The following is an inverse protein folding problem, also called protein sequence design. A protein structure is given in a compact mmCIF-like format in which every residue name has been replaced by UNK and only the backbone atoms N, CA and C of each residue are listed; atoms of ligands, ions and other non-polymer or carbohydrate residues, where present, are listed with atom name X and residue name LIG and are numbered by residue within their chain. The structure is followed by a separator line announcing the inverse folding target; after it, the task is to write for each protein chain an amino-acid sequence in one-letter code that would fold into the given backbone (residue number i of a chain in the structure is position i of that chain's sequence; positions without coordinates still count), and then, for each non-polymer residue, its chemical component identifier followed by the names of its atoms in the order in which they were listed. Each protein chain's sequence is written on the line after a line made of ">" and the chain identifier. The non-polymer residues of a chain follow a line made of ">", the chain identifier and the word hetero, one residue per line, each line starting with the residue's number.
data_IF_839088777870
#
_entry.id   IF_839088777870
#
_cell.length_a   1.000
_cell.length_b   1.000
_cell.length_c   1.000
_cell.angle_alpha   90.00
_cell.angle_beta   90.00
_cell.angle_gamma   90.00
#
_symmetry.space_group_name_H-M   'P 1'
#
loop_
_entity.id
_entity.type
_entity.pdbx_description
1 polymer ?
#
# COMPACT_ATOMS: atom_id res chain seq x y z
N UNK A 1 -39.31 -8.41 -0.57
CA UNK A 1 -39.26 -9.21 0.31
C UNK A 1 -37.81 -9.39 0.41
N UNK A 2 -36.87 -9.27 1.21
CA UNK A 2 -35.67 -9.90 1.08
C UNK A 2 -35.74 -11.45 1.60
N UNK A 3 -35.32 -12.49 0.90
CA UNK A 3 -35.13 -13.72 1.23
C UNK A 3 -33.68 -14.19 1.55
N UNK A 4 -34.10 -15.02 2.60
CA UNK A 4 -33.07 -15.40 3.93
C UNK A 4 -31.75 -16.03 3.34
N UNK A 5 -31.79 -16.32 1.72
CA UNK A 5 -30.68 -16.56 0.95
C UNK A 5 -29.49 -14.88 0.79
N UNK A 6 -30.63 -13.84 0.28
CA UNK A 6 -29.66 -12.72 0.66
C UNK A 6 -29.16 -12.35 1.26
N UNK A 7 -29.61 -12.05 2.75
CA UNK A 7 -28.93 -12.04 4.22
C UNK A 7 -27.90 -13.13 4.49
N UNK A 8 -27.82 -13.85 4.19
CA UNK A 8 -27.32 -14.65 4.63
C UNK A 8 -25.72 -14.91 3.44
N UNK A 9 -26.05 -14.09 2.49
CA UNK A 9 -25.34 -13.59 1.54
C UNK A 9 -24.31 -12.01 1.97
N UNK A 10 -25.07 -11.56 2.42
CA UNK A 10 -24.77 -10.06 2.83
C UNK A 10 -23.82 -10.38 4.11
N UNK A 11 -23.93 -11.52 4.79
CA UNK A 11 -23.54 -12.19 6.59
C UNK A 11 -21.75 -12.53 5.94
N UNK A 12 -21.89 -13.31 5.06
CA UNK A 12 -20.74 -13.99 4.58
C UNK A 12 -19.57 -12.93 3.95
N UNK A 13 -20.28 -11.89 3.20
CA UNK A 13 -19.70 -10.98 2.93
C UNK A 13 -19.02 -9.66 3.81
N UNK A 14 -19.90 -9.59 4.79
CA UNK A 14 -19.18 -8.83 5.60
C UNK A 14 -18.15 -9.52 6.32
N UNK A 15 -18.66 -11.01 7.09
CA UNK A 15 -17.59 -11.05 7.79
C UNK A 15 -16.20 -11.75 6.85
N UNK A 16 -16.08 -11.72 5.48
CA UNK A 16 -15.32 -11.91 4.58
C UNK A 16 -14.00 -10.68 4.99
N UNK A 17 -14.83 -9.59 4.27
CA UNK A 17 -14.77 -8.23 4.30
C UNK A 17 -13.74 -7.50 5.76
N UNK A 18 -14.59 -8.07 6.72
CA UNK A 18 -13.82 -7.83 8.41
C UNK A 18 -12.74 -8.07 8.44
N UNK A 19 -12.27 -9.34 7.80
CA UNK A 19 -10.88 -10.62 7.68
C UNK A 19 -10.28 -9.61 7.16
N UNK A 20 -10.08 -9.31 5.61
CA UNK A 20 -9.65 -8.82 4.90
C UNK A 20 -9.09 -7.01 5.11
N UNK A 21 -10.19 -6.13 5.88
CA UNK A 21 -9.75 -5.45 6.64
C UNK A 21 -8.90 -5.23 7.29
N UNK A 22 -8.88 -6.14 8.74
CA UNK A 22 -8.27 -5.93 9.22
C UNK A 22 -6.77 -6.98 8.85
N UNK A 23 -6.63 -7.64 8.13
CA UNK A 23 -5.00 -8.13 7.61
C UNK A 23 -4.76 -6.82 6.81
N UNK A 24 -5.34 -6.09 6.16
CA UNK A 24 -4.51 -4.53 4.96
C UNK A 24 -4.74 -3.38 6.34
N UNK A 25 -5.30 -3.78 7.04
CA UNK A 25 -4.87 -2.16 8.64
C UNK A 25 -3.75 -2.48 9.21
N UNK A 26 -3.27 -4.10 9.47
CA UNK A 26 -2.15 -4.64 10.47
C UNK A 26 -1.07 -4.02 9.19
N UNK A 27 -1.65 -4.61 8.02
CA UNK A 27 0.25 -4.24 7.13
C UNK A 27 0.05 -2.93 7.07
N UNK A 28 -0.70 -2.19 7.03
CA UNK A 28 -0.40 -0.91 6.58
C UNK A 28 0.58 -0.13 7.36
N UNK A 29 -0.30 -0.44 9.29
CA UNK A 29 0.28 0.35 10.21
C UNK A 29 1.47 -0.34 10.48
N UNK A 30 1.83 -1.76 10.06
CA UNK A 30 3.20 -1.99 10.49
C UNK A 30 4.44 -1.69 9.79
N UNK A 31 4.20 -1.14 8.35
CA UNK A 31 5.06 -0.13 7.28
C UNK A 31 5.02 0.77 7.89
N UNK A 32 3.90 1.81 8.16
CA UNK A 32 3.84 3.16 8.89
C UNK A 32 5.34 3.28 9.94
N UNK A 33 5.16 1.88 10.95
CA UNK A 33 6.07 1.85 12.25
C UNK A 33 7.07 1.74 11.09
N UNK A 34 7.70 0.63 10.62
CA UNK A 34 8.91 0.23 9.77
C UNK A 34 9.45 1.53 9.57
N UNK A 35 8.60 2.25 8.85
CA UNK A 35 9.61 3.13 7.91
C UNK A 35 9.86 4.67 9.07
N UNK A 36 8.92 4.71 10.30
CA UNK A 36 9.45 5.60 11.24
C UNK A 36 10.82 5.28 12.01
N UNK A 37 10.61 3.76 12.35
CA UNK A 37 11.55 3.42 12.92
C UNK A 37 13.14 3.28 11.60
N UNK A 38 13.18 3.12 10.82
CA UNK A 38 14.18 3.56 9.55
C UNK A 38 14.78 4.93 9.95
N UNK A 39 13.76 5.69 9.50
CA UNK A 39 14.22 7.49 9.51
C UNK A 39 14.49 7.53 11.03
N UNK A 40 14.48 6.69 11.92
CA UNK A 40 15.14 7.05 13.06
C UNK A 40 16.61 6.26 13.24
N UNK A 41 17.30 5.78 11.86
CA UNK A 41 18.30 5.30 11.70
C UNK A 41 18.26 3.79 12.52
N UNK A 42 17.24 3.14 12.28
CA UNK A 42 17.54 1.69 12.82
C UNK A 42 17.79 1.02 11.59
N UNK A 43 18.56 -0.32 11.04
CA UNK A 43 18.81 -0.80 10.47
C UNK A 43 17.50 -1.69 10.00
N UNK A 44 17.57 -1.81 8.80
CA UNK A 44 16.29 -2.23 7.50
C UNK A 44 16.42 -3.28 7.78
N UNK A 45 17.37 -4.27 7.83
CA UNK A 45 17.14 -5.84 8.35
C UNK A 45 17.10 -6.48 9.70
N UNK A 46 17.13 -5.34 10.61
CA UNK A 46 16.42 -5.53 12.53
C UNK A 46 15.07 -4.95 12.00
N UNK A 47 14.88 -4.02 11.43
CA UNK A 47 12.89 -3.68 11.74
C UNK A 47 12.27 -4.48 10.96
N UNK A 48 12.79 -5.29 9.66
CA UNK A 48 12.38 -6.20 9.17
C UNK A 48 12.21 -7.64 9.93
N UNK A 49 13.24 -7.85 10.42
CA UNK A 49 13.26 -8.98 11.54
C UNK A 49 12.00 -9.30 12.29
N UNK A 50 12.14 -7.79 13.01
CA UNK A 50 11.20 -7.37 14.27
C UNK A 50 10.10 -7.62 13.88
N UNK A 51 9.12 -7.01 12.64
CA UNK A 51 7.82 -6.26 12.78
C UNK A 51 7.62 -7.69 11.68
N UNK A 52 8.08 -8.69 11.28
CA UNK A 52 7.91 -9.92 10.47
C UNK A 52 7.07 -8.93 9.00
N UNK A 53 7.70 -8.16 8.53
CA UNK A 53 7.75 -7.71 7.09
C UNK A 53 9.18 -7.85 6.27
N UNK A 54 8.78 -7.81 5.19
CA UNK A 54 9.94 -8.18 3.88
C UNK A 54 10.71 -6.83 3.99
N UNK A 55 11.78 -6.87 3.88
CA UNK A 55 12.73 -6.24 3.55
C UNK A 55 12.99 -4.78 2.61
N UNK A 56 11.96 -5.30 1.73
CA UNK A 56 11.29 -4.56 0.75
C UNK A 56 11.01 -3.25 1.00
N UNK A 57 9.63 -3.98 1.97
CA UNK A 57 8.32 -3.30 2.10
C UNK A 57 8.92 -2.19 3.70
N UNK A 58 9.98 -2.36 4.22
CA UNK A 58 10.51 -1.85 5.36
C UNK A 58 11.80 -0.39 4.79
N UNK A 59 11.83 -0.64 3.42
CA UNK A 59 12.94 0.40 3.16
C UNK A 59 11.73 1.46 3.28
N UNK A 60 11.98 2.68 3.53
CA UNK A 60 11.72 4.32 3.46
C UNK A 60 11.79 4.47 2.03
N UNK A 61 11.19 3.98 0.99
CA UNK A 61 11.10 4.90 -0.60
C UNK A 61 11.73 6.43 0.17
N UNK A 62 12.62 7.14 -0.09
CA UNK A 62 12.64 8.62 0.27
C UNK A 62 11.89 9.16 -0.11
N UNK A 63 10.71 9.45 0.17
CA UNK A 63 9.15 10.25 -0.42
C UNK A 63 10.00 10.76 -1.37
N UNK A 64 10.10 9.76 -2.50
CA UNK A 64 9.99 9.80 -3.54
C UNK A 64 9.32 11.45 -4.19
N UNK A 65 10.53 12.26 -4.23
CA UNK A 65 10.53 13.70 -5.48
C UNK A 65 8.91 13.06 -6.66
N UNK A 66 8.35 13.56 -6.67
CA UNK A 66 7.29 13.38 -7.33
C UNK A 66 7.68 12.43 -8.92
N UNK A 67 8.83 12.56 -9.50
CA UNK A 67 9.76 12.10 -10.66
C UNK A 67 10.15 10.91 -10.18
N UNK A 68 9.88 10.13 -8.66
CA UNK A 68 10.17 8.86 -8.19
C UNK A 68 9.29 8.05 -8.37
N UNK A 69 7.79 8.65 -8.14
CA UNK A 69 6.57 8.11 -8.06
C UNK A 69 6.39 8.01 -9.70
N UNK A 70 6.09 8.77 -10.23
CA UNK A 70 6.25 8.77 -11.87
C UNK A 70 7.39 7.99 -12.44
N UNK A 71 8.66 8.05 -12.01
CA UNK A 71 9.74 6.91 -12.33
C UNK A 71 9.34 5.50 -12.33
N UNK A 72 8.62 4.61 -11.41
CA UNK A 72 7.65 3.77 -11.06
C UNK A 72 6.84 3.41 -12.63
N UNK A 73 5.96 4.44 -12.48
CA UNK A 73 4.90 4.44 -13.34
C UNK A 73 5.39 3.95 -15.07
N UNK A 74 6.38 4.72 -15.40
CA UNK A 74 7.39 4.82 -16.51
C UNK A 74 8.10 3.05 -16.40
N UNK A 75 8.62 2.57 -16.08
CA UNK A 75 9.46 1.79 -15.29
C UNK A 75 7.96 0.12 -15.49
N UNK A 76 6.88 0.53 -14.71
CA UNK A 76 5.91 -0.35 -14.52
C UNK A 76 4.87 -0.60 -15.83
N UNK A 77 4.98 0.03 -16.96
CA UNK A 77 4.15 0.31 -18.43
C UNK A 77 5.05 0.00 -19.10
N UNK A 78 6.36 0.09 -19.30
CA UNK A 78 7.20 -0.54 -19.79
C UNK A 78 7.63 -1.63 -19.43
N UNK A 79 7.33 -2.60 -18.67
CA UNK A 79 7.21 -3.97 -18.16
C UNK A 79 5.67 -4.36 -19.18
N UNK A 80 4.44 -3.76 -18.88
CA UNK A 80 3.80 -4.48 -19.49
C UNK A 80 3.67 -4.11 -21.38
N UNK A 81 4.40 -3.63 -21.61
CA UNK A 81 4.73 -3.42 -22.89
C UNK A 81 5.93 -4.35 -23.49
N UNK A 82 6.47 -5.18 -22.18
CA UNK A 82 7.72 -6.42 -22.64
C UNK A 82 8.99 -5.67 -23.11
N UNK A 83 8.78 -4.36 -22.95
CA UNK A 83 10.30 -3.65 -23.35
C UNK A 83 11.58 -3.37 -22.52
N UNK A 84 12.64 -3.55 -22.90
CA UNK A 84 13.74 -3.18 -21.74
C UNK A 84 13.99 -1.82 -21.50
N UNK A 85 14.83 -1.48 -20.54
CA UNK A 85 15.28 0.05 -21.09
C UNK A 85 15.78 0.44 -21.99
N UNK A 86 16.08 -0.04 -22.70
CA UNK A 86 17.48 0.34 -24.12
C UNK A 86 15.92 -0.03 -25.34
N UNK A 87 15.43 -0.84 -25.48
CA UNK A 87 14.14 -0.48 -26.33
C UNK A 87 13.28 0.76 -26.00
N UNK A 88 12.85 0.85 -24.93
CA UNK A 88 12.34 2.77 -24.53
C UNK A 88 13.22 3.72 -24.81
N UNK A 89 14.61 3.37 -25.02
CA UNK A 89 15.81 4.67 -25.30
C UNK A 89 15.81 4.93 -26.71
N UNK A 90 15.25 3.71 -27.41
CA UNK A 90 15.48 4.12 -29.01
C UNK A 90 14.20 4.25 -29.36
N UNK A 91 13.11 4.52 -28.64
CA UNK A 91 11.89 4.88 -29.46
C UNK A 91 11.92 6.32 -28.71
N UNK A 92 12.53 6.30 -27.86
CA UNK A 92 12.41 8.01 -27.54
C UNK A 92 13.57 8.98 -27.88
N UNK A 93 14.36 8.10 -28.90
CA UNK A 93 15.66 8.83 -28.77
C UNK A 93 16.87 9.11 -28.18
N UNK A 94 17.11 8.45 -26.87
CA UNK A 94 17.70 8.66 -26.03
C UNK A 94 18.99 7.40 -25.53
N UNK A 95 18.98 7.81 -24.35
CA UNK A 95 20.12 6.33 -23.98
C UNK A 95 19.60 5.74 -22.64
N UNK A 96 19.76 4.37 -22.88
CA UNK A 96 19.36 3.40 -21.30
C UNK A 96 19.42 4.33 -20.48
N UNK A 97 20.81 4.52 -20.20
CA UNK A 97 20.94 5.82 -19.05
C UNK A 97 20.03 6.61 -18.44
N UNK A 98 19.49 7.46 -18.87
CA UNK A 98 18.68 8.41 -19.15
C UNK A 98 17.49 7.67 -18.73
N UNK A 99 16.99 6.73 -19.68
CA UNK A 99 15.72 6.15 -19.06
C UNK A 99 15.46 5.52 -17.77
N UNK A 100 16.91 5.08 -17.03
CA UNK A 100 17.29 4.72 -16.19
C UNK A 100 17.15 5.79 -15.13
N UNK A 101 17.75 6.72 -15.23
CA UNK A 101 17.67 7.81 -14.51
C UNK A 101 16.22 8.01 -13.96
N UNK A 102 15.56 8.52 -15.37
CA UNK A 102 13.75 8.47 -15.04
C UNK A 102 13.23 7.18 -14.30
N UNK A 103 13.26 6.02 -14.39
CA UNK A 103 12.76 5.42 -13.96
C UNK A 103 12.92 5.37 -12.20
N UNK A 104 14.62 6.07 -11.98
CA UNK A 104 14.58 5.76 -10.55
C UNK A 104 14.38 7.21 -10.03
N UNK A 105 14.02 8.37 -10.55
CA UNK A 105 13.67 9.34 -10.04
C UNK A 105 14.39 10.15 -10.23
N UNK A 106 15.66 9.74 -10.61
CA UNK A 106 17.29 10.24 -10.11
C UNK A 106 17.39 11.85 -10.55
N UNK A 107 16.56 12.19 -11.62
CA UNK A 107 16.74 13.19 -12.94
C UNK A 107 15.17 13.62 -12.79
N UNK A 108 15.14 14.91 -12.61
CA UNK A 108 13.79 15.61 -12.82
C UNK A 108 13.22 15.00 -14.13
N UNK A 109 12.19 14.75 -14.41
CA UNK A 109 11.32 14.46 -15.97
C UNK A 109 10.73 15.66 -15.94
N UNK A 110 11.18 16.32 -17.40
CA UNK A 110 10.68 17.76 -17.80
C UNK A 110 9.07 17.57 -18.10
N UNK A 111 8.42 18.08 -18.17
CA UNK A 111 6.76 17.47 -18.30
C UNK A 111 6.98 17.29 -20.65
N UNK A 112 7.67 17.98 -21.06
CA UNK A 112 7.65 17.74 -22.39
C UNK A 112 8.59 16.35 -22.77
N UNK A 113 9.13 15.61 -22.42
CA UNK A 113 9.68 14.05 -22.22
C UNK A 113 8.77 13.25 -21.42
N UNK A 114 7.82 13.83 -20.23
CA UNK A 114 6.58 12.27 -19.64
C UNK A 114 5.85 12.62 -20.97
N UNK A 115 5.57 13.22 -21.72
CA UNK A 115 4.22 13.16 -23.22
C UNK A 115 5.20 12.19 -24.33
N UNK A 116 6.24 12.69 -24.58
CA UNK A 116 7.25 11.79 -25.28
C UNK A 116 6.84 10.09 -24.90
N UNK A 117 7.14 9.54 -23.42
CA UNK A 117 7.49 8.59 -22.97
C UNK A 117 5.95 7.78 -22.83
N UNK A 118 4.76 8.77 -22.41
CA UNK A 118 3.87 8.52 -22.44
C UNK A 118 3.02 7.99 -23.70
N UNK A 119 3.50 8.32 -24.97
CA UNK A 119 3.35 8.31 -26.04
C UNK A 119 4.46 6.90 -26.43
N UNK A 120 5.27 6.96 -26.54
CA UNK A 120 6.12 5.40 -26.91
C UNK A 120 6.01 4.95 -25.78
N UNK A 121 4.79 4.69 -24.71
CA UNK A 121 4.58 3.37 -23.94
C UNK A 121 3.35 3.10 -24.42
N UNK A 122 2.36 4.59 -25.40
CA UNK A 122 0.86 4.61 -25.61
C UNK A 122 -0.10 4.45 -24.70
N UNK A 123 -0.07 5.47 -23.70
CA UNK A 123 -0.69 5.34 -22.68
C UNK A 123 -0.89 7.00 -22.40
N UNK A 124 -1.93 7.40 -21.73
CA UNK A 124 -2.21 8.81 -21.22
C UNK A 124 -0.81 9.40 -20.50
N UNK A 125 -0.48 10.47 -21.02
CA UNK A 125 0.45 11.08 -19.47
C UNK A 125 -0.08 10.97 -18.27
N UNK A 126 -1.39 11.27 -17.86
CA UNK A 126 -2.62 10.90 -16.56
C UNK A 126 -1.91 9.47 -15.98
N UNK A 127 -1.30 8.75 -16.72
CA UNK A 127 -1.49 7.33 -16.06
C UNK A 127 0.04 7.69 -15.82
N UNK A 128 0.91 8.17 -16.09
CA UNK A 128 2.40 8.54 -15.61
C UNK A 128 2.03 9.18 -14.12
N UNK A 129 0.74 10.02 -14.31
CA UNK A 129 0.82 11.06 -12.89
C UNK A 129 -0.17 10.36 -11.59
N UNK A 130 -1.05 9.71 -12.13
CA UNK A 130 -1.76 9.25 -10.96
C UNK A 130 -1.49 8.55 -9.78
N UNK A 131 -1.36 9.23 -8.35
CA UNK A 131 -0.96 8.52 -6.97
C UNK A 131 -2.16 7.78 -6.80
N UNK A 132 -1.71 5.80 -7.03
CA UNK A 132 -2.23 5.15 -6.38
C UNK A 132 -1.47 5.09 -5.10
N UNK A 133 -2.48 5.93 -4.02
CA UNK A 133 -2.46 4.90 -2.73
C UNK A 133 -2.12 3.91 -2.65
N UNK A 134 -1.18 3.43 -1.64
CA UNK A 134 -0.84 1.87 -1.52
C UNK A 134 -2.03 0.95 -1.43
N UNK A 135 -2.30 0.79 -2.36
CA UNK A 135 -3.38 -1.00 -2.84
C UNK A 135 -2.09 -1.91 -3.03
N UNK A 136 -1.30 -2.12 -2.10
CA UNK A 136 -0.53 -3.50 -2.27
C UNK A 136 -1.38 -4.50 -2.82
N UNK A 137 -1.12 -5.19 -4.06
CA UNK A 137 -1.57 -6.54 -4.95
C UNK A 137 -2.56 -7.44 -3.37
N UNK A 138 -3.70 -7.15 -3.31
CA UNK A 138 -4.80 -7.55 -3.06
C UNK A 138 -4.99 -8.94 -4.36
N UNK A 139 -4.34 -9.74 -4.55
CA UNK A 139 -3.96 -10.99 -5.39
C UNK A 139 -4.90 -11.85 -4.84
N UNK A 140 -6.13 -12.03 -5.35
CA UNK A 140 -7.04 -12.95 -5.24
C UNK A 140 -8.48 -12.85 -4.05
N UNK A 141 -8.44 -11.86 -3.50
CA UNK A 141 -9.91 -11.88 -2.68
C UNK A 141 -10.84 -10.90 -3.01
N UNK A 142 -9.85 -9.55 -3.62
CA UNK A 142 -11.42 -8.42 -3.98
C UNK A 142 -12.06 -8.80 -5.10
N UNK A 143 -11.32 -9.59 -6.09
CA UNK A 143 -12.92 -10.25 -7.19
C UNK A 143 -13.59 -10.81 -6.93
N UNK A 144 -13.33 -11.82 -5.80
CA UNK A 144 -14.67 -12.72 -5.42
C UNK A 144 -14.96 -12.33 -4.52
N UNK A 145 -15.09 -11.10 -3.90
CA UNK A 145 -16.11 -9.48 -3.02
C UNK A 145 -16.67 -9.41 -4.16
N UNK A 146 -16.26 -8.56 -5.03
CA UNK A 146 -17.05 -7.89 -6.05
C UNK A 146 -17.82 -8.58 -6.95
N UNK A 147 -17.88 -10.64 -7.17
CA UNK A 147 -18.89 -10.80 -7.09
C UNK A 147 -19.62 -11.14 -6.61
N UNK A 148 -19.29 -12.04 -6.02
CA UNK A 148 -20.28 -12.13 -4.52
C UNK A 148 -21.52 -10.81 -4.41
N UNK A 149 -20.80 -9.48 -4.23
CA UNK A 149 -21.64 -8.29 -4.32
C UNK A 149 -22.85 -8.37 -5.27
N UNK A 150 -22.53 -8.42 -6.50
CA UNK A 150 -22.91 -8.37 -7.26
C UNK A 150 -24.18 -9.32 -8.00
N UNK A 151 -23.86 -10.44 -7.51
CA UNK A 151 -25.03 -11.75 -7.16
C UNK A 151 -26.09 -10.45 -6.26
N UNK A 152 -25.85 -9.95 -5.55
CA UNK A 152 -27.00 -9.36 -4.38
C UNK A 152 -27.94 -8.45 -5.27
N UNK A 153 -29.37 -9.06 -6.07
CA UNK A 153 -30.36 -8.69 -6.45
C UNK A 153 -31.05 -7.20 -6.02
N UNK A 154 -31.42 -7.67 -4.62
CA UNK A 154 -32.27 -6.25 -3.77
C UNK A 154 -30.96 -5.18 -4.12
N UNK A 155 -31.27 -3.86 -4.35
CA UNK A 155 -30.97 -2.80 -4.36
C UNK A 155 -30.73 -1.89 -3.42
N UNK A 156 -31.80 -2.02 -1.91
CA UNK A 156 -31.36 -1.85 -1.03
C UNK A 156 -30.61 -2.50 -0.19
N UNK A 157 -30.55 -3.85 -0.48
CA UNK A 157 -29.45 -4.55 0.76
C UNK A 157 -27.74 -4.12 0.31
N UNK A 158 -27.75 -3.90 -1.04
CA UNK A 158 -26.62 -3.36 -1.86
C UNK A 158 -26.18 -1.82 -1.05
N UNK A 159 -27.11 -0.67 -1.10
CA UNK A 159 -26.73 0.15 0.01
C UNK A 159 -26.87 0.29 1.13
N UNK A 160 -27.41 -0.94 1.71
CA UNK A 160 -27.14 -1.05 3.09
C UNK A 160 -25.75 -1.97 3.37
N UNK A 161 -25.29 -2.79 2.65
CA UNK A 161 -24.29 -3.54 2.85
C UNK A 161 -23.04 -2.03 2.59
N UNK A 162 -22.61 -1.23 1.38
CA UNK A 162 -22.06 -0.48 1.39
C UNK A 162 -21.93 0.35 2.72
N UNK A 163 -23.01 1.21 3.24
CA UNK A 163 -23.40 1.87 3.80
C UNK A 163 -22.41 1.10 5.28
N UNK A 164 -22.78 -0.13 5.53
CA UNK A 164 -22.45 -0.85 6.52
C UNK A 164 -20.86 -0.87 6.38
N UNK A 165 -20.17 -1.42 5.29
CA UNK A 165 -18.77 -1.64 5.42
C UNK A 165 -18.21 -0.55 5.72
N UNK A 166 -18.60 0.92 5.00
CA UNK A 166 -18.00 1.80 5.04
C UNK A 166 -18.19 2.26 7.01
N UNK A 167 -18.82 2.16 7.66
CA UNK A 167 -18.78 2.17 8.78
C UNK A 167 -18.51 1.09 9.37
N UNK A 168 -18.35 0.21 9.30
CA UNK A 168 -17.19 -0.89 10.02
C UNK A 168 -15.60 -0.80 9.43
N UNK A 169 -15.56 -0.09 8.34
CA UNK A 169 -14.18 0.18 8.31
C UNK A 169 -13.69 1.23 9.52
N UNK A 170 -14.36 2.02 8.94
CA UNK A 170 -14.18 3.19 10.32
C UNK A 170 -13.35 3.17 11.46
N UNK A 171 -14.46 1.90 12.31
CA UNK A 171 -14.45 1.67 13.50
C UNK A 171 -13.40 0.28 13.45
N UNK A 172 -13.33 -0.36 12.75
CA UNK A 172 -12.15 -1.59 12.79
C UNK A 172 -10.76 -0.55 12.42
N UNK A 173 -10.61 -0.06 11.99
CA UNK A 173 -9.61 0.41 11.76
C UNK A 173 -8.89 1.13 12.35
N UNK A 174 -9.10 2.07 13.67
CA UNK A 174 -8.96 2.68 14.76
C UNK A 174 -8.53 2.11 15.60
N UNK A 175 -9.58 0.58 16.21
CA UNK A 175 -8.66 0.06 17.19
C UNK A 175 -8.08 -1.16 16.72
N UNK A 176 -7.73 -1.53 15.77
CA UNK A 176 -6.96 -2.30 14.67
C UNK A 176 -5.49 -1.87 14.36
N UNK A 177 -5.34 -0.22 14.02
CA UNK A 177 -4.02 -0.09 14.42
C UNK A 177 -3.53 0.12 15.45
N UNK A 178 -4.53 0.55 16.72
CA UNK A 178 -3.90 0.92 17.87
C UNK A 178 -3.24 -0.81 18.70
N UNK A 179 -4.10 -1.91 18.65
CA UNK A 179 -3.87 -3.41 19.00
C UNK A 179 -2.40 -3.67 18.28
N UNK A 180 -2.14 -3.51 16.88
CA UNK A 180 -1.57 -3.69 16.34
C UNK A 180 0.10 -2.78 16.73
N UNK A 181 -0.14 -1.36 16.95
CA UNK A 181 0.86 -0.32 17.51
C UNK A 181 1.58 -1.41 19.01
N UNK A 182 0.40 -1.61 19.38
CA UNK A 182 0.69 -1.77 20.66
C UNK A 182 1.61 -3.64 20.79
N UNK A 183 1.36 -4.04 19.84
CA UNK A 183 2.01 -5.89 19.70
C UNK A 183 3.61 -5.65 19.39
N UNK A 184 3.44 -4.37 18.20
CA UNK A 184 4.71 -3.93 17.25
C UNK A 184 6.09 -3.48 18.39
N UNK A 185 5.13 -2.92 19.15
CA UNK A 185 5.80 -2.03 20.55
C UNK A 185 6.82 -2.83 21.52
N UNK A 186 5.92 -4.08 21.76
CA UNK A 186 6.58 -4.86 22.83
C UNK A 186 7.35 -5.49 21.67
N UNK A 187 7.34 -6.37 20.47
CA UNK A 187 8.29 -7.18 20.08
C UNK A 187 9.85 -6.21 19.99
N UNK A 188 9.67 -4.68 19.69
CA UNK A 188 10.73 -4.19 19.28
C UNK A 188 11.37 -3.86 20.54
N UNK A 189 10.76 -3.67 22.24
CA UNK A 189 11.16 -3.68 23.32
C UNK A 189 12.23 -5.07 23.47
N UNK A 190 11.21 -6.04 22.96
CA UNK A 190 12.00 -7.41 23.36
C UNK A 190 13.88 -7.03 22.48
N UNK A 191 12.93 -7.13 21.24
CA UNK A 191 14.71 -6.72 20.23
C UNK A 191 15.10 -5.71 20.37
N UNK A 192 15.43 -5.35 21.43
CA UNK A 192 16.45 -4.42 22.36
C UNK A 192 16.42 -3.14 21.68
N UNK A 193 15.45 -2.56 21.49
CA UNK A 193 15.51 -1.22 20.64
C UNK A 193 15.21 -0.10 21.54
N UNK A 194 15.30 1.04 21.88
CA UNK A 194 15.77 2.06 22.43
C UNK A 194 14.02 2.13 22.95
N UNK A 195 13.61 2.66 23.62
CA UNK A 195 11.94 3.05 23.99
C UNK A 195 11.79 4.48 23.84
N UNK A 196 12.75 5.31 23.71
CA UNK A 196 12.69 6.93 23.10
C UNK A 196 12.53 6.50 21.49
N UNK A 197 13.65 5.50 20.97
CA UNK A 197 13.04 5.24 19.55
C UNK A 197 11.94 4.36 19.38
N UNK A 198 11.08 3.76 19.99
CA UNK A 198 9.69 3.29 20.20
C UNK A 198 8.93 4.54 20.03
N UNK A 199 8.60 5.39 20.66
CA UNK A 199 7.76 6.03 21.39
C UNK A 199 7.36 7.01 20.32
N UNK A 200 8.88 7.57 19.55
CA UNK A 200 8.51 8.37 18.37
C UNK A 200 8.40 7.84 16.82
N UNK A 201 8.50 5.88 16.87
CA UNK A 201 7.97 5.72 15.96
C UNK A 201 6.31 5.03 15.79
N UNK A 202 6.21 4.84 16.89
CA UNK A 202 4.77 4.33 17.26
C UNK A 202 3.65 4.94 17.56
N UNK A 203 4.11 5.62 18.29
CA UNK A 203 3.28 7.16 19.02
C UNK A 203 2.33 6.76 19.89
N UNK A 204 2.89 5.99 20.40
CA UNK A 204 2.01 5.52 22.04
C UNK A 204 2.29 6.04 23.09
N UNK A 205 1.78 6.46 24.49
CA UNK A 205 2.30 6.82 25.17
C UNK A 205 2.94 5.74 26.33
N UNK A 206 3.67 6.62 26.84
CA UNK A 206 4.97 5.65 27.75
C UNK A 206 4.62 4.70 28.51
N UNK A 207 3.84 5.03 29.12
CA UNK A 207 2.79 4.00 30.01
C UNK A 207 2.54 2.49 29.47
N UNK A 208 1.53 2.69 28.13
CA UNK A 208 1.32 1.54 27.68
C UNK A 208 2.60 0.52 27.24
N UNK A 209 3.67 0.85 26.49
CA UNK A 209 4.67 0.31 25.94
C UNK A 209 5.65 -0.12 27.16
N UNK A 210 5.18 0.39 28.34
CA UNK A 210 6.37 -0.69 29.83
C UNK A 210 5.36 -1.35 30.53
N UNK A 211 4.09 -1.14 30.29
CA UNK A 211 3.52 -1.96 30.90
C UNK A 211 3.35 -3.64 30.32
N UNK A 212 4.58 -4.34 30.54
CA UNK A 212 4.78 -5.70 30.12
C UNK A 212 5.40 -6.77 30.60
#
# INVERSE_FOLDING_TARGET
>A
KINDQELRRMFCLLTKFVKVSEKSSKKSEKIKIAKGLVKAGVSVDIVAKTIGLPADECIEEKVGSIYCQIGKKIKEWRLVREYTQKDLAEKMNTTRDEISNYEQGRVATPLGKLYEIAEALSISITDLLTEEDEGSRVENELPDLIKEYKEIESQELRNALIKSLFEGIRICEEKVREIERIKVAKDLVKGGISIDIILQAVGLPVDIVLDG
#
